data_IF_062998639121
#
_entry.id   IF_062998639121
#
_cell.length_a   1.000
_cell.length_b   1.000
_cell.length_c   1.000
_cell.angle_alpha   90.00
_cell.angle_beta   90.00
_cell.angle_gamma   90.00
#
_symmetry.space_group_name_H-M   'P 1'
#
loop_
_entity.id
_entity.type
_entity.pdbx_description
1 polymer ?
#
# COMPACT_ATOMS: atom_id res chain seq x y z
N UNK A 1 14.59 10.05 8.32
CA UNK A 1 15.27 10.85 8.61
C UNK A 1 16.54 11.71 7.49
N UNK A 2 17.39 11.02 7.26
CA UNK A 2 18.58 12.31 5.97
C UNK A 2 18.13 12.70 5.48
N UNK A 3 16.77 12.37 4.44
CA UNK A 3 16.40 12.81 3.70
C UNK A 3 15.66 14.46 4.04
N UNK A 4 15.05 14.44 5.27
CA UNK A 4 14.32 15.52 5.73
C UNK A 4 15.06 16.62 6.09
N UNK A 5 16.37 15.91 6.54
CA UNK A 5 17.79 16.99 7.20
C UNK A 5 17.78 17.95 6.13
N UNK A 6 18.05 16.85 5.06
CA UNK A 6 18.75 17.73 3.68
C UNK A 6 17.85 18.34 2.63
N UNK A 7 16.46 18.35 3.20
CA UNK A 7 15.33 18.40 2.75
C UNK A 7 15.23 18.28 1.06
N UNK A 8 15.22 17.12 0.86
CA UNK A 8 14.88 16.17 -0.12
C UNK A 8 13.77 15.69 -0.41
N UNK A 9 13.01 15.87 -1.26
CA UNK A 9 12.04 14.67 -1.52
C UNK A 9 12.29 13.44 -1.94
N UNK A 10 11.59 12.39 -1.34
CA UNK A 10 11.72 11.22 -1.69
C UNK A 10 10.43 10.69 -2.43
N UNK A 11 10.61 10.03 -4.37
CA UNK A 11 9.54 9.77 -4.90
C UNK A 11 9.33 8.25 -4.54
N UNK A 12 8.37 7.42 -4.08
CA UNK A 12 8.73 6.18 -3.77
C UNK A 12 8.30 5.76 -4.90
N UNK A 13 8.72 4.61 -5.25
CA UNK A 13 8.53 4.07 -6.44
C UNK A 13 7.79 2.28 -6.23
N UNK A 14 6.57 1.93 -6.73
CA UNK A 14 6.60 0.47 -6.64
C UNK A 14 5.22 0.93 -5.65
N UNK A 15 4.56 1.78 -5.25
CA UNK A 15 4.35 2.04 -3.60
C UNK A 15 2.84 0.87 -2.99
N UNK A 16 2.38 0.13 -3.98
CA UNK A 16 1.68 -1.06 -4.00
C UNK A 16 2.10 -2.22 -4.05
N UNK A 17 3.35 -2.31 -3.99
CA UNK A 17 4.23 -3.49 -3.76
C UNK A 17 3.66 -4.52 -5.01
N UNK A 18 3.81 -4.02 -6.36
CA UNK A 18 3.29 -4.57 -7.39
C UNK A 18 1.62 -5.35 -7.37
N UNK A 19 0.96 -4.23 -6.62
CA UNK A 19 -0.06 -4.91 -6.10
C UNK A 19 -0.72 -6.14 -5.14
N UNK A 20 0.82 -6.47 -4.70
CA UNK A 20 0.33 -7.14 -3.06
C UNK A 20 -0.55 -6.46 -2.29
N UNK A 21 -0.44 -5.23 -2.02
CA UNK A 21 -0.79 -4.69 -0.96
C UNK A 21 -2.87 -3.87 -1.26
N UNK A 22 -2.76 -4.80 -2.56
CA UNK A 22 -4.62 -4.83 -2.40
C UNK A 22 -4.81 -5.80 -1.83
N UNK A 23 -4.24 -6.55 -1.02
CA UNK A 23 -4.91 -8.29 -0.90
C UNK A 23 -5.75 -9.28 -1.86
N UNK A 24 -5.60 -8.89 -3.36
CA UNK A 24 -5.84 -9.69 -3.49
C UNK A 24 -5.35 -11.39 -3.90
N UNK A 25 -4.15 -11.28 -3.75
CA UNK A 25 -3.31 -12.66 -3.74
C UNK A 25 -3.65 -13.39 -2.55
N UNK A 26 -4.23 -12.74 -1.72
CA UNK A 26 -4.76 -13.23 -0.24
C UNK A 26 -5.40 -13.91 -0.09
N UNK A 27 -6.60 -13.30 -0.83
CA UNK A 27 -7.98 -13.55 -0.50
C UNK A 27 -8.34 -14.56 -1.85
N UNK A 28 -7.84 -14.95 -3.07
CA UNK A 28 -7.99 -15.77 -4.00
C UNK A 28 -6.82 -15.91 -4.55
N UNK A 29 -6.68 -17.43 -4.37
CA UNK A 29 -5.27 -18.25 -4.50
C UNK A 29 -5.29 -18.80 -6.22
N UNK A 30 -6.66 -18.18 -7.38
CA UNK A 30 -6.65 -18.24 -8.51
C UNK A 30 -5.88 -17.27 -9.23
N UNK A 31 -6.03 -15.49 -8.48
CA UNK A 31 -5.60 -14.47 -8.86
C UNK A 31 -3.67 -14.86 -9.01
N UNK A 32 -3.11 -15.64 -8.12
CA UNK A 32 -2.13 -15.81 -8.09
C UNK A 32 -1.71 -17.10 -8.87
N UNK A 33 -2.21 -18.14 -9.06
CA UNK A 33 -2.42 -19.45 -10.04
C UNK A 33 -1.98 -18.39 -11.47
N UNK A 34 -2.78 -17.43 -12.26
CA UNK A 34 -2.86 -16.75 -13.16
C UNK A 34 -1.24 -15.92 -13.85
N UNK A 35 -0.86 -15.52 -12.20
CA UNK A 35 0.31 -14.70 -12.39
C UNK A 35 1.43 -15.07 -12.80
N UNK A 36 2.52 -14.44 -13.90
CA UNK A 36 3.62 -15.16 -14.28
C UNK A 36 4.87 -15.81 -13.46
N UNK A 37 5.19 -17.02 -13.80
CA UNK A 37 5.46 -17.92 -12.41
C UNK A 37 6.52 -17.24 -11.92
N UNK A 38 7.55 -16.45 -12.41
CA UNK A 38 8.40 -15.85 -11.64
C UNK A 38 7.73 -14.60 -10.75
N UNK A 39 6.99 -14.01 -10.71
CA UNK A 39 6.60 -13.34 -9.74
C UNK A 39 5.17 -13.85 -8.71
N UNK A 40 4.72 -15.57 -9.28
CA UNK A 40 3.59 -16.04 -8.71
C UNK A 40 4.84 -16.97 -7.24
N UNK A 41 6.27 -16.88 -7.88
CA UNK A 41 7.13 -17.65 -7.03
C UNK A 41 7.38 -16.86 -6.11
N UNK A 42 7.66 -15.17 -6.53
CA UNK A 42 7.86 -14.09 -5.09
C UNK A 42 7.07 -13.94 -4.41
N UNK A 43 5.12 -14.12 -4.75
CA UNK A 43 4.34 -13.46 -4.14
C UNK A 43 4.02 -14.73 -2.98
N UNK A 44 4.37 -15.79 -3.57
CA UNK A 44 4.16 -17.11 -2.41
C UNK A 44 5.05 -17.11 -1.51
N UNK A 45 6.15 -16.38 -1.50
CA UNK A 45 7.05 -16.29 -0.19
C UNK A 45 6.88 -14.82 0.55
N UNK A 46 5.95 -13.84 -0.16
CA UNK A 46 5.54 -12.93 0.77
C UNK A 46 4.08 -12.87 1.31
N UNK A 47 3.22 -13.38 0.73
CA UNK A 47 1.74 -13.47 0.85
C UNK A 47 1.55 -13.85 2.97
N UNK A 48 2.75 -15.36 2.98
CA UNK A 48 2.06 -15.31 4.68
C UNK A 48 2.83 -14.06 5.17
N UNK A 49 3.79 -13.66 5.12
CA UNK A 49 4.61 -12.45 6.04
C UNK A 49 3.71 -11.32 5.93
N UNK A 50 2.71 -10.74 4.75
CA UNK A 50 1.72 -9.64 4.80
C UNK A 50 0.63 -10.09 5.28
N UNK A 51 0.42 -11.26 5.16
CA UNK A 51 -1.04 -11.65 5.73
C UNK A 51 -1.79 -9.96 6.93
N UNK A 52 -0.85 -10.15 8.16
CA UNK A 52 -1.09 -8.64 9.58
C UNK A 52 -1.52 -7.85 8.80
N UNK A 53 -0.14 -7.31 7.88
CA UNK A 53 -0.98 -5.98 6.97
C UNK A 53 -1.54 -5.82 6.40
N UNK A 54 -2.17 -6.42 5.59
CA UNK A 54 -3.22 -6.94 4.60
C UNK A 54 -4.12 -6.79 5.40
N UNK A 55 -4.41 -7.90 7.03
CA UNK A 55 -5.73 -7.47 7.76
C UNK A 55 -6.09 -6.41 8.29
N UNK A 56 -4.84 -5.58 8.16
CA UNK A 56 -5.00 -4.46 8.71
C UNK A 56 -5.25 -3.39 8.06
N UNK A 57 -5.01 -3.24 6.87
CA UNK A 57 -5.44 -2.38 5.38
C UNK A 57 -6.76 -3.04 5.44
N UNK A 58 -7.20 -3.96 5.44
CA UNK A 58 -8.70 -4.40 4.94
C UNK A 58 -9.65 -3.62 6.56
N UNK A 59 -8.88 -3.51 7.69
CA UNK A 59 -10.05 -3.38 9.19
C UNK A 59 -9.90 -1.39 8.96
N UNK A 60 -8.75 -1.32 8.36
CA UNK A 60 -8.90 0.44 8.33
C UNK A 60 -9.52 0.60 6.86
N UNK A 61 -10.08 0.46 5.95
CA UNK A 61 -10.19 0.58 4.99
C UNK A 61 -11.63 0.21 4.97
N UNK A 62 -12.40 -0.29 5.69
CA UNK A 62 -13.82 -0.32 6.24
C UNK A 62 -13.83 0.57 7.12
N UNK A 63 -13.88 0.89 7.48
CA UNK A 63 -13.29 2.77 8.53
C UNK A 63 -14.00 3.26 7.50
N UNK A 64 -13.31 3.63 6.59
CA UNK A 64 -13.07 4.91 5.89
C UNK A 64 -13.52 4.82 4.28
N UNK A 65 -14.62 3.58 3.90
CA UNK A 65 -15.06 3.02 2.99
C UNK A 65 -14.31 3.04 1.80
N UNK A 66 -13.16 2.82 2.06
CA UNK A 66 -11.97 2.78 0.61
C UNK A 66 -11.72 1.58 0.92
N UNK A 67 -10.52 1.51 0.01
CA UNK A 67 -10.08 -0.30 -0.60
C UNK A 67 -8.14 0.32 -0.21
N UNK A 68 -8.17 -1.04 0.25
CA UNK A 68 -6.45 -1.25 1.18
C UNK A 68 -5.33 -0.68 0.58
N UNK A 69 -5.16 -0.97 -1.11
CA UNK A 69 -4.32 -0.07 -1.54
C UNK A 69 -4.38 1.86 -1.47
N UNK A 70 -5.48 2.29 -1.20
CA UNK A 70 -5.53 3.39 -0.91
C UNK A 70 -5.38 3.91 0.35
N UNK A 71 -5.26 3.04 1.52
CA UNK A 71 -4.89 2.95 2.58
C UNK A 71 -3.49 2.99 2.88
N UNK A 72 -2.68 2.06 2.08
CA UNK A 72 -1.14 1.81 1.79
C UNK A 72 -0.66 3.05 1.74
N UNK A 73 -1.36 4.02 0.03
CA UNK A 73 -0.69 5.07 -0.35
C UNK A 73 -1.10 5.75 0.71
N UNK A 74 -2.53 6.36 1.36
CA UNK A 74 -2.67 7.26 1.94
C UNK A 74 -1.58 7.43 3.35
N UNK A 75 -0.79 5.72 3.80
CA UNK A 75 -0.34 5.87 4.72
C UNK A 75 1.68 6.31 4.58
N UNK A 76 1.85 5.79 3.30
CA UNK A 76 2.96 6.15 2.44
C UNK A 76 3.06 7.57 2.50
N UNK A 77 2.13 8.19 2.24
CA UNK A 77 2.43 9.18 1.74
C UNK A 77 2.67 10.44 3.19
N UNK A 78 1.89 10.05 4.07
CA UNK A 78 1.27 11.13 5.25
C UNK A 78 2.54 10.31 6.25
N UNK A 79 2.81 9.34 6.66
CA UNK A 79 3.41 8.73 7.64
C UNK A 79 5.22 9.41 7.83
N UNK A 80 5.67 9.85 6.97
CA UNK A 80 6.67 11.03 6.97
C UNK A 80 6.46 12.45 6.67
N UNK A 81 5.55 12.85 7.08
CA UNK A 81 5.04 14.32 6.98
C UNK A 81 5.48 14.74 4.84
N UNK A 82 5.54 15.62 4.80
CA UNK A 82 6.09 16.43 3.14
C UNK A 82 6.90 15.94 2.64
N UNK A 83 7.79 15.02 3.12
CA UNK A 83 9.00 14.22 2.86
C UNK A 83 8.77 13.06 1.27
N UNK A 84 7.45 12.72 1.50
CA UNK A 84 7.44 11.33 0.70
C UNK A 84 6.14 11.99 -0.69
N UNK A 85 6.60 11.37 -1.87
CA UNK A 85 5.81 11.62 -2.68
C UNK A 85 5.24 10.52 -3.50
N UNK A 86 4.28 10.18 -3.69
CA UNK A 86 4.06 8.68 -4.36
C UNK A 86 3.56 9.15 -6.31
N UNK A 87 3.86 8.64 -7.22
CA UNK A 87 3.91 8.29 -8.56
C UNK A 87 2.98 6.96 -8.70
N UNK A 88 1.57 6.87 -8.30
CA UNK A 88 1.51 5.06 -8.62
C UNK A 88 1.58 5.16 -10.24
N UNK A 89 1.66 4.16 -10.58
CA UNK A 89 1.74 3.74 -12.10
C UNK A 89 0.38 3.17 -12.41
N UNK A 90 -0.47 3.83 -13.46
CA UNK A 90 -1.75 3.06 -13.79
C UNK A 90 -1.68 3.08 -15.46
N UNK A 91 -2.29 1.76 -15.97
CA UNK A 91 -2.49 1.43 -17.30
C UNK A 91 -3.78 1.54 -17.68
N UNK A 92 -5.24 1.72 -16.79
CA UNK A 92 -6.35 2.39 -16.63
C UNK A 92 -6.94 2.93 -15.79
N UNK A 93 -7.85 4.14 -16.36
CA UNK A 93 -8.38 4.70 -15.73
C UNK A 93 -9.08 4.41 -13.94
N UNK A 94 -9.40 3.25 -14.02
CA UNK A 94 -9.84 3.00 -12.36
C UNK A 94 -8.52 2.38 -11.43
N UNK A 95 -7.31 2.72 -11.85
CA UNK A 95 -6.63 2.71 -10.70
C UNK A 95 -5.97 3.77 -10.96
N UNK A 96 -5.68 4.90 -11.54
CA UNK A 96 -5.77 6.29 -11.30
C UNK A 96 -6.65 7.10 -10.45
N UNK A 97 -7.86 6.26 -10.40
CA UNK A 97 -9.25 6.78 -9.98
C UNK A 97 -9.01 6.37 -7.77
N UNK A 98 -8.81 5.11 -8.13
CA UNK A 98 -8.35 4.50 -7.46
C UNK A 98 -7.21 4.93 -6.58
N UNK A 99 -5.85 4.80 -6.83
CA UNK A 99 -4.73 5.77 -6.12
C UNK A 99 -4.94 7.49 -5.65
N UNK A 100 -5.42 8.03 -6.75
CA UNK A 100 -6.16 9.57 -6.59
C UNK A 100 -7.32 9.51 -5.08
N UNK A 101 -8.13 8.50 -5.06
CA UNK A 101 -9.03 8.20 -4.30
C UNK A 101 -7.98 8.10 -2.67
N UNK A 102 -6.73 8.15 -2.78
CA UNK A 102 -6.01 7.94 -1.09
C UNK A 102 -5.97 9.03 -0.57
N UNK A 103 -6.24 10.52 -1.65
CA UNK A 103 -6.18 11.99 -1.17
C UNK A 103 -7.42 12.19 -0.52
N UNK A 104 -8.23 11.12 -0.34
CA UNK A 104 -9.69 11.77 -0.18
C UNK A 104 -10.54 11.68 1.40
N UNK A 105 -9.27 11.18 2.51
CA UNK A 105 -9.09 10.76 3.39
C UNK A 105 -8.15 11.28 4.35
N UNK A 106 -7.74 10.88 5.91
CA UNK A 106 -6.66 11.43 6.28
C UNK A 106 -6.74 10.12 7.39
N UNK A 107 -5.61 9.25 7.44
CA UNK A 107 -5.50 8.17 8.76
C UNK A 107 -4.95 8.76 9.87
N UNK A 108 -5.85 8.06 11.12
CA UNK A 108 -5.12 9.38 12.37
C UNK A 108 -3.71 8.86 12.75
N UNK A 109 -3.00 9.56 13.38
CA UNK A 109 -1.92 9.07 14.07
C UNK A 109 -1.50 7.79 14.68
N UNK A 110 -2.84 7.15 15.91
CA UNK A 110 -3.20 6.13 15.87
C UNK A 110 -3.28 4.78 14.69
N UNK A 111 -3.50 5.07 13.47
CA UNK A 111 -3.75 4.23 12.70
C UNK A 111 -2.26 3.94 12.08
N UNK A 112 -1.74 5.15 11.63
CA UNK A 112 -0.02 5.51 11.25
C UNK A 112 0.70 4.64 11.74
N UNK A 113 0.16 4.91 13.21
CA UNK A 113 1.53 4.33 14.08
C UNK A 113 1.24 2.27 13.69
N UNK A 114 -0.30 1.96 13.95
CA UNK A 114 -0.36 1.09 13.82
C UNK A 114 0.38 0.84 12.89
N UNK A 115 0.11 0.48 11.86
CA UNK A 115 0.25 0.29 10.59
C UNK A 115 2.12 0.23 10.43
N UNK A 116 2.45 1.20 10.85
CA UNK A 116 4.84 1.07 10.63
C UNK A 116 4.77 0.45 12.25
N UNK A 117 3.96 -0.06 12.92
CA UNK A 117 4.57 -1.05 13.86
C UNK A 117 4.04 -2.51 13.35
N UNK A 118 3.30 -2.38 12.41
CA UNK A 118 2.89 -4.02 11.84
C UNK A 118 3.60 -4.11 10.54
N UNK A 119 4.56 -3.57 10.23
CA UNK A 119 5.55 -3.64 9.14
C UNK A 119 6.67 -3.78 8.92
N UNK A 120 7.32 -3.55 10.86
CA UNK A 120 8.56 -3.48 11.17
C UNK A 120 8.72 -5.30 11.56
#
# INVERSE_FOLDING_TARGET
ETAKELGVTIVAWGPVASGLLTGKFHKDPQTLANTPLIRRRRFRRQIESSRPVITALDEIAARYDVTPAQVALNWLIHFQGDAVVVIPGASRVQHAEESAGAMKFILSDDELAQLDQITR
#
